data_IF_302104148739
#
_entry.id   IF_302104148739
#
_cell.length_a   1.000
_cell.length_b   1.000
_cell.length_c   1.000
_cell.angle_alpha   90.00
_cell.angle_beta   90.00
_cell.angle_gamma   90.00
#
_symmetry.space_group_name_H-M   'P 1'
#
loop_
_entity.id
_entity.type
_entity.pdbx_description
1 polymer ?
#
# COMPACT_ATOMS: atom_id res chain seq x y z
N UNK A 1 -15.03 5.60 -28.15
CA UNK A 1 -14.01 5.34 -28.58
C UNK A 1 -12.95 4.69 -27.27
N UNK A 2 -13.00 3.71 -26.76
CA UNK A 2 -12.15 3.31 -25.61
C UNK A 2 -10.66 3.99 -26.25
N UNK A 3 -9.86 4.57 -24.97
CA UNK A 3 -8.51 4.50 -25.13
C UNK A 3 -7.63 3.37 -25.00
N UNK A 4 -7.50 2.62 -26.25
CA UNK A 4 -6.25 1.48 -26.11
C UNK A 4 -4.85 2.17 -26.11
N UNK A 5 -4.54 2.47 -24.76
CA UNK A 5 -2.99 3.09 -24.70
C UNK A 5 -1.96 1.72 -24.45
N UNK A 6 -2.38 0.54 -24.72
CA UNK A 6 -0.89 -0.31 -23.74
C UNK A 6 -1.21 -1.33 -24.76
N UNK A 7 -0.39 -1.97 -25.93
CA UNK A 7 -0.13 -2.91 -26.38
C UNK A 7 1.14 -3.15 -25.37
N UNK A 8 0.64 -4.43 -25.38
CA UNK A 8 1.72 -5.28 -24.56
C UNK A 8 2.58 -6.17 -25.99
N UNK A 9 3.49 -6.41 -25.15
CA UNK A 9 4.69 -7.73 -25.91
C UNK A 9 4.58 -8.71 -24.89
N UNK A 10 4.18 -9.68 -25.95
CA UNK A 10 4.39 -11.68 -25.51
C UNK A 10 5.60 -11.81 -25.91
N UNK A 11 6.19 -12.90 -24.52
CA UNK A 11 7.72 -13.62 -25.72
C UNK A 11 7.25 -14.41 -26.50
N UNK A 12 7.69 -14.54 -28.04
CA UNK A 12 7.30 -15.48 -29.00
C UNK A 12 8.44 -16.76 -28.58
N UNK A 13 9.54 -16.44 -27.79
CA UNK A 13 10.88 -17.49 -27.81
C UNK A 13 10.74 -17.69 -26.09
N UNK A 14 11.86 -18.65 -25.43
CA UNK A 14 11.47 -19.15 -24.40
C UNK A 14 12.86 -18.25 -24.15
N UNK A 15 12.40 -17.15 -23.37
CA UNK A 15 13.67 -15.93 -22.84
C UNK A 15 14.71 -16.93 -21.42
N UNK A 16 14.61 -18.34 -20.90
CA UNK A 16 15.48 -18.73 -20.31
C UNK A 16 16.36 -19.42 -21.22
N UNK A 17 16.32 -19.92 -22.15
CA UNK A 17 17.31 -20.40 -23.56
C UNK A 17 18.09 -19.40 -24.22
N UNK A 18 17.37 -18.12 -23.94
CA UNK A 18 18.15 -16.72 -24.67
C UNK A 18 19.21 -16.45 -23.56
N UNK A 19 19.36 -16.39 -22.20
CA UNK A 19 20.39 -16.30 -20.91
C UNK A 19 21.08 -17.50 -21.10
N UNK A 20 22.56 -17.00 -21.35
CA UNK A 20 23.53 -17.96 -21.76
C UNK A 20 24.51 -18.58 -20.72
N UNK A 21 24.76 -19.85 -20.30
CA UNK A 21 24.78 -20.86 -19.67
C UNK A 21 26.14 -20.26 -18.44
N UNK A 22 25.85 -19.85 -17.62
CA UNK A 22 26.51 -19.45 -16.20
C UNK A 22 26.39 -17.70 -15.99
N UNK A 23 25.60 -17.13 -16.83
CA UNK A 23 25.18 -15.86 -17.21
C UNK A 23 23.83 -15.22 -15.85
N UNK A 24 23.57 -14.52 -15.30
CA UNK A 24 22.85 -14.71 -14.19
C UNK A 24 21.58 -13.55 -14.80
N UNK A 25 20.35 -13.66 -14.55
CA UNK A 25 19.11 -12.56 -15.17
C UNK A 25 19.42 -11.42 -14.60
N UNK A 26 20.19 -10.78 -13.86
CA UNK A 26 20.45 -9.55 -13.31
C UNK A 26 21.69 -9.34 -14.94
N UNK A 27 22.52 -9.85 -14.90
CA UNK A 27 23.09 -9.68 -16.02
C UNK A 27 22.93 -9.19 -17.22
N UNK A 28 21.95 -9.92 -17.70
CA UNK A 28 21.39 -10.37 -18.70
C UNK A 28 20.52 -9.26 -19.28
N UNK A 29 19.49 -8.99 -18.30
CA UNK A 29 18.66 -7.74 -17.89
C UNK A 29 19.68 -6.36 -18.19
N UNK A 30 21.46 -6.53 -17.67
CA UNK A 30 22.18 -5.38 -17.71
C UNK A 30 22.16 -5.19 -19.21
N UNK A 31 23.18 -6.24 -20.22
CA UNK A 31 22.87 -6.28 -21.96
C UNK A 31 21.91 -5.72 -22.54
N UNK A 32 20.82 -6.42 -21.92
CA UNK A 32 19.31 -6.10 -22.81
C UNK A 32 18.80 -4.02 -21.88
N UNK A 33 19.64 -3.77 -21.30
CA UNK A 33 19.14 -2.10 -21.10
C UNK A 33 18.00 -2.27 -20.62
N UNK A 34 17.65 -2.93 -19.68
CA UNK A 34 15.91 -3.46 -18.96
C UNK A 34 16.50 -3.53 -17.16
N UNK A 35 15.67 -3.62 -16.18
CA UNK A 35 15.73 -4.24 -15.10
C UNK A 35 15.56 -5.77 -14.81
N UNK A 36 16.08 -6.54 -14.21
CA UNK A 36 16.45 -7.63 -13.58
C UNK A 36 14.64 -8.50 -13.45
N UNK A 37 13.87 -7.70 -12.74
CA UNK A 37 12.20 -7.75 -13.03
C UNK A 37 11.25 -7.87 -14.25
N UNK A 38 12.56 -7.50 -15.13
CA UNK A 38 11.76 -7.28 -16.52
C UNK A 38 11.98 -8.99 -17.23
N UNK A 39 13.08 -9.22 -17.12
CA UNK A 39 13.41 -10.45 -17.62
C UNK A 39 13.07 -11.51 -17.13
N UNK A 40 12.84 -11.56 -15.62
CA UNK A 40 12.89 -12.38 -15.09
C UNK A 40 10.85 -12.98 -15.71
N UNK A 41 9.63 -11.46 -15.72
CA UNK A 41 8.44 -11.04 -16.23
C UNK A 41 8.79 -12.39 -17.26
N UNK A 42 9.49 -12.21 -18.58
CA UNK A 42 9.59 -12.69 -20.17
C UNK A 42 10.12 -14.13 -19.55
N UNK A 43 11.00 -14.84 -18.43
CA UNK A 43 11.37 -16.25 -18.99
C UNK A 43 10.22 -17.10 -17.96
N UNK A 44 9.02 -16.31 -17.36
CA UNK A 44 7.56 -16.28 -17.10
C UNK A 44 6.77 -16.01 -17.30
N UNK A 45 7.13 -15.85 -19.08
CA UNK A 45 5.93 -15.80 -20.14
C UNK A 45 4.87 -15.22 -20.26
N UNK A 46 5.32 -13.68 -19.22
CA UNK A 46 4.41 -12.88 -18.77
C UNK A 46 4.53 -11.68 -19.91
N UNK A 47 3.31 -10.68 -20.46
CA UNK A 47 3.91 -9.65 -21.33
C UNK A 47 4.62 -8.58 -20.71
N UNK A 48 5.14 -7.85 -21.37
CA UNK A 48 6.25 -6.16 -21.31
C UNK A 48 5.55 -5.32 -22.25
N UNK A 49 6.16 -4.02 -21.55
CA UNK A 49 5.13 -3.03 -22.32
C UNK A 49 6.01 -2.57 -23.72
N UNK A 50 5.41 -2.65 -24.88
CA UNK A 50 5.76 -2.65 -26.06
C UNK A 50 7.17 -1.64 -26.18
N UNK A 51 7.30 -0.60 -25.01
CA UNK A 51 8.79 0.01 -25.26
C UNK A 51 9.39 -0.36 -24.57
N UNK A 52 9.75 -1.82 -23.67
CA UNK A 52 10.58 -2.23 -23.15
C UNK A 52 10.99 -3.46 -24.31
N UNK A 53 9.92 -4.29 -25.27
CA UNK A 53 10.41 -4.64 -25.89
C UNK A 53 11.14 -4.55 -27.23
N UNK A 54 10.22 -3.31 -27.55
CA UNK A 54 11.48 -2.31 -28.63
C UNK A 54 13.07 -2.25 -28.22
N UNK A 55 13.36 -2.07 -26.85
CA UNK A 55 14.76 -2.00 -26.15
C UNK A 55 15.56 -3.13 -26.13
N UNK A 56 14.60 -4.62 -25.89
CA UNK A 56 15.13 -6.08 -25.77
C UNK A 56 15.62 -5.97 -27.02
N UNK A 57 14.71 -6.06 -28.21
CA UNK A 57 14.98 -6.51 -29.71
C UNK A 57 16.12 -5.30 -30.17
N UNK A 58 16.01 -4.01 -30.13
CA UNK A 58 17.48 -3.15 -30.55
C UNK A 58 18.68 -3.56 -29.63
N UNK A 59 19.01 -3.93 -28.56
CA UNK A 59 20.06 -4.48 -27.94
C UNK A 59 20.18 -6.02 -28.13
N UNK A 60 19.70 -6.86 -28.56
CA UNK A 60 19.78 -8.50 -29.05
C UNK A 60 20.28 -8.29 -30.69
N UNK A 61 19.16 -6.76 -31.00
CA UNK A 61 19.42 -7.26 -32.61
C UNK A 61 18.83 -8.29 -33.29
N UNK A 62 17.49 -8.38 -32.85
CA UNK A 62 16.46 -9.58 -32.97
C UNK A 62 14.94 -8.88 -33.18
N UNK A 63 14.59 -9.29 -34.53
CA UNK A 63 12.75 -8.54 -34.21
C UNK A 63 12.09 -9.81 -33.86
N UNK A 64 12.11 -10.57 -34.04
CA UNK A 64 11.28 -11.98 -33.80
C UNK A 64 11.06 -12.51 -32.24
N UNK A 65 11.62 -11.36 -31.24
CA UNK A 65 11.45 -12.19 -29.94
C UNK A 65 9.90 -11.54 -29.59
N UNK A 66 9.42 -11.16 -29.48
CA UNK A 66 8.09 -10.65 -29.33
C UNK A 66 7.13 -10.82 -30.08
N UNK A 67 5.42 -11.56 -30.02
CA UNK A 67 4.27 -11.11 -30.34
C UNK A 67 3.56 -10.04 -29.77
N UNK A 68 3.16 -8.78 -30.52
CA UNK A 68 2.34 -7.86 -30.17
C UNK A 68 1.01 -8.42 -29.84
N UNK A 69 0.28 -8.31 -28.54
CA UNK A 69 -0.97 -8.15 -28.07
C UNK A 69 -1.87 -7.50 -28.51
N UNK A 70 -3.00 -7.19 -30.04
CA UNK A 70 -3.69 -6.49 -30.31
C UNK A 70 -4.37 -5.92 -29.13
N UNK A 71 -4.83 -6.48 -28.47
CA UNK A 71 -5.87 -5.54 -27.54
C UNK A 71 -4.71 -5.44 -25.64
N UNK A 72 -4.26 -4.11 -25.64
CA UNK A 72 -4.44 -2.72 -24.53
C UNK A 72 -5.88 -3.46 -23.85
N UNK A 73 -5.52 -3.48 -22.10
CA UNK A 73 -7.02 -3.92 -21.36
C UNK A 73 -7.09 -2.10 -21.52
N UNK A 74 -8.49 -2.13 -21.47
CA UNK A 74 -9.15 -0.71 -21.62
C UNK A 74 -8.77 0.31 -20.23
N UNK A 75 -8.16 1.13 -19.98
CA UNK A 75 -7.40 1.94 -18.71
C UNK A 75 -9.04 1.53 -18.19
N UNK A 76 -9.12 1.91 -16.54
CA UNK A 76 -9.78 1.68 -15.61
C UNK A 76 -10.85 3.60 -15.94
N UNK A 77 -11.92 3.72 -15.57
CA UNK A 77 -12.76 5.03 -15.33
C UNK A 77 -12.19 5.75 -14.77
N UNK A 78 -12.02 5.57 -13.41
CA UNK A 78 -10.60 5.77 -12.60
C UNK A 78 -9.05 6.52 -12.92
N UNK A 79 -8.70 5.43 -13.53
CA UNK A 79 -6.94 6.17 -14.30
C UNK A 79 -7.44 6.75 -15.43
N UNK A 80 -8.56 6.73 -16.32
CA UNK A 80 -8.89 8.06 -16.94
C UNK A 80 -9.11 9.27 -16.42
N UNK A 81 -9.70 9.10 -15.22
CA UNK A 81 -9.90 10.58 -14.17
C UNK A 81 -8.57 11.30 -13.82
N UNK A 82 -7.68 10.33 -13.36
CA UNK A 82 -6.45 10.47 -12.38
C UNK A 82 -5.55 11.04 -13.71
N UNK A 83 -5.56 10.37 -14.63
CA UNK A 83 -4.60 11.51 -15.77
C UNK A 83 -5.47 12.62 -16.25
N UNK A 84 -6.33 12.96 -16.27
CA UNK A 84 -7.10 14.06 -16.69
C UNK A 84 -6.64 14.85 -15.95
N UNK A 85 -6.77 14.39 -14.54
CA UNK A 85 -6.66 15.96 -13.60
C UNK A 85 -5.04 16.29 -13.17
N UNK A 86 -4.32 15.43 -13.73
CA UNK A 86 -2.95 16.05 -13.83
C UNK A 86 -2.87 16.62 -15.19
N UNK A 87 -3.19 16.20 -16.32
CA UNK A 87 -3.27 17.31 -17.36
C UNK A 87 -3.98 18.62 -17.37
N UNK A 88 -5.01 18.76 -16.41
CA UNK A 88 -5.87 19.79 -16.75
C UNK A 88 -5.33 20.51 -15.18
N UNK A 89 -4.71 19.76 -14.87
CA UNK A 89 -3.63 21.22 -13.44
C UNK A 89 -2.20 21.97 -14.40
N UNK A 90 -1.92 21.45 -15.27
CA UNK A 90 -0.82 21.62 -16.01
C UNK A 90 -1.39 22.90 -16.66
N UNK A 91 -2.29 22.62 -17.91
CA UNK A 91 -3.26 23.16 -18.51
C UNK A 91 -3.92 24.83 -18.32
N UNK A 92 -4.26 24.53 -16.46
CA UNK A 92 -4.61 25.41 -15.39
C UNK A 92 -3.79 26.46 -15.35
N UNK A 93 -2.29 25.62 -15.33
CA UNK A 93 -1.54 26.69 -14.98
C UNK A 93 -0.72 27.10 -15.81
N UNK A 94 -0.73 26.68 -16.72
CA UNK A 94 -0.63 27.35 -18.30
C UNK A 94 -1.36 28.85 -18.92
N UNK A 95 -2.62 28.46 -18.87
CA UNK A 95 -3.97 29.39 -18.54
C UNK A 95 -3.72 30.73 -17.85
N UNK A 96 -3.35 30.58 -16.43
CA UNK A 96 -2.99 31.45 -15.54
C UNK A 96 -1.84 32.49 -15.72
N UNK A 97 -1.11 31.84 -16.26
CA UNK A 97 0.58 32.25 -16.98
C UNK A 97 -0.02 33.02 -18.43
N UNK A 98 -0.84 32.80 -18.83
CA UNK A 98 -1.53 33.23 -20.09
C UNK A 98 -1.20 32.69 -21.73
N UNK A 99 -0.21 31.76 -21.37
CA UNK A 99 0.63 30.68 -22.18
C UNK A 99 -0.46 30.18 -23.47
N UNK A 100 -1.47 29.71 -22.59
CA UNK A 100 -2.87 29.62 -23.64
C UNK A 100 -4.29 30.87 -23.27
N UNK A 101 -4.99 30.20 -24.19
CA UNK A 101 -6.16 31.40 -24.06
C UNK A 101 -7.26 30.92 -23.45
N UNK A 102 -7.32 29.40 -23.20
CA UNK A 102 -8.31 28.72 -22.29
C UNK A 102 -7.82 27.17 -22.00
N UNK A 103 -8.00 26.85 -20.84
CA UNK A 103 -7.88 25.30 -20.54
C UNK A 103 -8.87 24.16 -20.98
N UNK A 104 -8.21 23.66 -22.83
CA UNK A 104 -9.15 22.67 -23.33
C UNK A 104 -9.34 21.44 -22.69
N UNK A 105 -8.39 20.81 -21.53
CA UNK A 105 -9.07 19.99 -20.15
C UNK A 105 -10.67 20.27 -19.89
N UNK A 106 -11.00 21.33 -19.84
CA UNK A 106 -12.39 21.46 -18.86
C UNK A 106 -13.64 21.09 -19.54
N UNK A 107 -13.48 20.87 -21.39
CA UNK A 107 -14.67 20.80 -21.95
C UNK A 107 -14.47 19.04 -22.22
N UNK A 108 -13.62 18.20 -21.57
CA UNK A 108 -14.05 17.16 -22.09
C UNK A 108 -14.53 16.47 -20.95
N UNK A 109 -15.68 15.14 -21.75
CA UNK A 109 -16.70 14.31 -20.78
C UNK A 109 -15.40 13.08 -20.53
N UNK A 110 -15.80 13.33 -19.65
CA UNK A 110 -15.45 12.05 -18.91
C UNK A 110 -15.89 10.41 -18.54
N UNK A 111 -15.57 9.46 -18.32
CA UNK A 111 -16.43 8.88 -18.16
C UNK A 111 -16.65 8.67 -16.82
N UNK A 112 -17.78 7.95 -16.95
CA UNK A 112 -18.72 7.68 -15.62
C UNK A 112 -17.83 6.87 -14.36
N UNK A 113 -17.50 7.32 -13.28
CA UNK A 113 -17.38 6.98 -12.44
C UNK A 113 -18.28 5.63 -12.15
N UNK A 114 -17.95 4.27 -12.20
CA UNK A 114 -18.40 3.51 -11.58
C UNK A 114 -18.61 3.31 -9.67
N UNK A 115 -19.72 3.72 -9.36
CA UNK A 115 -20.05 3.27 -7.85
C UNK A 115 -18.99 2.48 -7.25
N UNK A 116 -18.13 2.79 -6.07
CA UNK A 116 -17.00 2.36 -5.78
C UNK A 116 -17.80 0.41 -5.13
N UNK A 117 -16.89 -0.69 -6.04
CA UNK A 117 -17.98 -1.75 -5.18
C UNK A 117 -17.13 -2.05 -3.95
N UNK A 118 -17.82 -2.29 -3.26
CA UNK A 118 -17.67 -2.46 -1.89
C UNK A 118 -16.21 -2.89 -1.72
N UNK A 119 -15.45 -1.82 -0.49
CA UNK A 119 -14.27 -2.32 -0.08
C UNK A 119 -13.88 -3.64 0.18
N UNK A 120 -13.47 -4.58 0.07
CA UNK A 120 -12.78 -6.00 0.64
C UNK A 120 -12.78 -5.24 1.99
N UNK A 121 -13.26 -5.90 3.00
CA UNK A 121 -12.81 -6.13 4.33
C UNK A 121 -12.29 -7.12 4.27
N UNK A 122 -11.25 -7.36 5.73
CA UNK A 122 -11.18 -8.82 6.46
C UNK A 122 -11.96 -9.21 7.46
N UNK A 123 -12.89 -10.05 7.40
CA UNK A 123 -14.12 -9.94 8.91
C UNK A 123 -13.01 -10.57 9.78
N UNK A 124 -13.35 -10.52 11.25
CA UNK A 124 -12.81 -10.05 12.33
C UNK A 124 -12.04 -11.89 12.15
N UNK A 125 -12.57 -12.85 12.36
CA UNK A 125 -12.13 -14.52 11.49
C UNK A 125 -11.39 -14.41 10.99
N UNK A 126 -10.94 -13.51 9.64
CA UNK A 126 -9.57 -13.82 8.92
C UNK A 126 -8.76 -12.86 9.70
N UNK A 127 -8.56 -11.91 10.20
CA UNK A 127 -7.94 -11.22 10.85
C UNK A 127 -7.46 -12.12 12.66
N UNK A 128 -8.21 -12.83 13.15
CA UNK A 128 -7.82 -13.55 14.10
C UNK A 128 -6.57 -14.86 13.40
N UNK A 129 -7.28 -14.94 12.30
CA UNK A 129 -6.47 -16.12 11.33
C UNK A 129 -4.75 -15.63 11.15
N UNK A 130 -5.07 -14.62 10.42
CA UNK A 130 -4.07 -13.56 9.89
C UNK A 130 -2.69 -13.83 11.67
N UNK A 131 -3.61 -13.14 12.94
CA UNK A 131 -2.54 -12.78 13.76
C UNK A 131 -2.20 -14.27 14.28
N UNK A 132 -2.68 -14.96 14.15
CA UNK A 132 -2.15 -16.42 14.53
C UNK A 132 -0.98 -16.92 13.42
N UNK A 133 -0.83 -16.88 12.23
CA UNK A 133 0.10 -17.00 11.13
C UNK A 133 1.26 -16.02 11.59
N UNK A 134 0.65 -14.86 12.42
CA UNK A 134 1.95 -14.17 12.56
C UNK A 134 3.21 -14.51 13.45
N UNK A 135 2.36 -15.34 14.93
CA UNK A 135 3.01 -16.10 15.83
C UNK A 135 4.14 -16.99 15.11
N UNK A 136 4.46 -17.28 14.06
CA UNK A 136 5.58 -18.21 13.56
C UNK A 136 6.26 -17.29 12.60
N UNK A 137 6.30 -15.88 12.84
CA UNK A 137 7.10 -15.10 11.74
C UNK A 137 7.84 -14.01 12.72
N UNK A 138 9.16 -13.77 12.31
CA UNK A 138 10.25 -12.71 12.80
C UNK A 138 9.07 -11.69 13.40
N UNK A 139 9.68 -11.26 14.90
CA UNK A 139 9.34 -10.41 15.77
C UNK A 139 9.30 -8.81 14.89
N UNK A 140 10.06 -8.35 14.30
CA UNK A 140 9.93 -7.29 13.31
C UNK A 140 8.57 -6.92 12.39
N UNK A 141 8.41 -8.23 11.45
CA UNK A 141 7.47 -8.11 11.11
C UNK A 141 6.19 -8.68 11.94
N UNK A 142 6.61 -9.12 12.47
CA UNK A 142 4.89 -9.61 13.37
C UNK A 142 4.51 -8.01 14.05
N UNK A 143 5.97 -7.29 14.77
CA UNK A 143 5.29 -6.16 14.98
C UNK A 143 4.88 -5.18 14.06
N UNK A 144 5.14 -5.18 13.00
CA UNK A 144 4.65 -3.72 11.87
C UNK A 144 3.13 -4.64 11.58
N UNK A 145 3.05 -5.61 11.45
CA UNK A 145 1.48 -6.27 10.86
C UNK A 145 0.85 -6.03 12.05
N UNK A 146 0.70 -6.37 13.18
CA UNK A 146 0.04 -5.97 14.39
C UNK A 146 -0.01 -4.60 14.37
N UNK A 147 1.03 -3.31 14.07
CA UNK A 147 0.68 -2.38 14.32
C UNK A 147 -0.46 -1.57 13.01
N UNK A 148 -0.50 -2.23 11.89
CA UNK A 148 -1.24 -1.75 11.07
C UNK A 148 -2.87 -2.28 11.25
N UNK A 149 -2.78 -3.53 11.81
CA UNK A 149 -4.26 -4.22 12.53
C UNK A 149 -4.54 -3.35 13.47
N UNK A 150 -4.05 -3.05 14.08
CA UNK A 150 -4.16 -2.32 15.50
C UNK A 150 -4.65 -0.76 15.42
N UNK A 151 -3.82 -0.31 14.61
CA UNK A 151 -4.04 1.51 14.49
C UNK A 151 -4.57 2.12 12.98
N UNK A 152 -4.39 1.18 12.00
CA UNK A 152 -4.77 1.69 10.47
C UNK A 152 -4.33 2.52 10.07
N UNK A 153 -2.49 2.07 10.57
CA UNK A 153 -1.83 3.52 9.95
C UNK A 153 -1.48 3.58 8.44
N UNK A 154 -1.20 4.72 7.84
CA UNK A 154 -0.50 4.10 6.37
C UNK A 154 0.93 3.44 6.29
N UNK A 155 0.93 2.96 5.75
CA UNK A 155 2.34 1.84 5.04
C UNK A 155 3.34 3.31 5.45
N UNK A 156 3.41 4.33 4.59
CA UNK A 156 4.64 5.16 4.97
C UNK A 156 4.51 5.72 6.38
N UNK A 157 3.17 5.95 6.78
CA UNK A 157 3.22 6.33 8.55
C UNK A 157 4.16 5.58 9.28
N UNK A 158 4.11 3.85 9.28
CA UNK A 158 4.24 3.23 10.18
C UNK A 158 6.32 3.03 9.69
N UNK A 159 6.42 3.29 8.62
CA UNK A 159 8.06 3.05 8.64
C UNK A 159 8.92 3.91 8.43
N UNK A 160 8.22 5.31 9.05
CA UNK A 160 8.84 6.78 9.27
C UNK A 160 8.32 6.71 11.28
N UNK A 161 8.09 5.78 11.66
CA UNK A 161 7.67 5.71 13.37
C UNK A 161 9.28 5.83 14.03
N UNK A 162 9.23 6.89 14.47
CA UNK A 162 10.57 6.83 15.38
C UNK A 162 10.37 6.15 17.09
N UNK A 163 11.47 5.95 17.94
CA UNK A 163 11.07 5.13 19.48
C UNK A 163 11.31 6.52 19.94
N UNK A 164 10.95 7.40 20.15
CA UNK A 164 10.71 9.05 20.29
C UNK A 164 9.24 9.64 20.32
N UNK A 165 8.64 9.19 19.22
CA UNK A 165 7.13 9.23 19.07
C UNK A 165 6.57 8.35 19.77
N UNK A 166 7.10 7.35 20.30
CA UNK A 166 6.23 6.36 21.38
C UNK A 166 5.85 6.48 22.56
N UNK A 167 4.57 7.05 23.30
CA UNK A 167 4.65 6.71 24.81
C UNK A 167 4.25 5.71 25.32
N UNK A 168 5.09 5.19 25.76
CA UNK A 168 4.77 3.76 26.30
C UNK A 168 4.40 3.64 27.80
N UNK A 169 4.15 4.95 28.22
CA UNK A 169 2.67 5.18 29.63
C UNK A 169 1.66 5.32 29.43
N UNK A 170 1.13 6.17 28.90
CA UNK A 170 -0.05 6.61 27.74
C UNK A 170 -0.01 5.35 26.68
N UNK A 171 0.55 4.41 26.48
CA UNK A 171 -0.13 3.78 25.06
C UNK A 171 -0.32 4.52 23.63
N UNK A 172 0.57 5.12 23.22
CA UNK A 172 0.10 5.95 22.67
C UNK A 172 1.24 6.24 21.34
N UNK A 173 1.14 6.34 20.32
CA UNK A 173 1.92 6.52 19.38
C UNK A 173 1.64 8.30 18.46
N UNK A 174 2.56 9.11 18.07
CA UNK A 174 2.53 9.98 17.44
C UNK A 174 2.78 9.74 15.92
N UNK A 175 2.10 10.12 14.91
CA UNK A 175 2.09 10.13 13.59
C UNK A 175 2.39 11.47 12.91
N UNK A 176 3.77 12.04 12.70
CA UNK A 176 3.78 13.16 12.67
C UNK A 176 4.54 13.02 11.08
N UNK A 177 4.77 11.93 10.66
CA UNK A 177 5.59 11.88 9.18
C UNK A 177 4.95 10.45 8.54
N UNK A 178 5.81 10.46 7.21
CA UNK A 178 5.47 9.84 6.15
C UNK A 178 6.72 9.50 5.37
N UNK A 179 6.90 8.32 5.10
CA UNK A 179 8.65 7.25 4.18
C UNK A 179 7.28 7.43 2.99
N UNK A 180 8.11 7.97 2.25
CA UNK A 180 7.98 7.28 0.45
C UNK A 180 9.25 6.92 0.05
N UNK A 181 9.43 6.38 -1.38
CA UNK A 181 10.65 5.62 -1.91
C UNK A 181 10.34 6.58 -3.47
N UNK A 182 11.28 7.08 -3.84
CA UNK A 182 11.24 8.01 -5.22
C UNK A 182 12.52 7.48 -5.81
N UNK A 183 12.31 6.92 -7.32
CA UNK A 183 13.61 6.34 -7.60
C UNK A 183 14.69 7.06 -7.86
N UNK A 184 14.56 8.25 -8.32
CA UNK A 184 15.94 9.12 -8.01
C UNK A 184 16.54 9.54 -6.95
N UNK A 185 15.76 9.50 -6.07
CA UNK A 185 16.44 10.09 -4.59
C UNK A 185 15.96 9.60 -3.27
N UNK A 186 15.72 7.77 -3.75
CA UNK A 186 15.32 6.99 -2.90
C UNK A 186 14.47 7.01 -2.08
N UNK A 187 14.74 6.72 -0.45
CA UNK A 187 13.61 6.53 0.94
C UNK A 187 13.88 7.96 1.26
N UNK A 188 12.69 8.95 1.04
CA UNK A 188 12.11 10.11 2.03
C UNK A 188 11.52 10.11 3.20
N UNK A 189 11.61 10.77 3.74
CA UNK A 189 10.77 11.05 5.17
C UNK A 189 10.67 12.63 5.22
N UNK A 190 8.86 12.38 5.00
CA UNK A 190 8.97 14.02 5.14
C UNK A 190 7.58 13.85 5.95
N UNK A 191 6.85 15.18 6.28
CA UNK A 191 5.27 15.46 7.35
C UNK A 191 4.53 14.53 6.04
N UNK A 192 3.34 13.82 7.33
CA UNK A 192 2.02 13.38 6.87
C UNK A 192 1.16 14.43 5.34
N UNK A 193 1.04 13.19 4.32
CA UNK A 193 0.56 13.87 3.38
C UNK A 193 -1.11 15.18 3.42
N UNK A 194 -1.50 15.02 4.35
CA UNK A 194 -2.51 16.30 5.05
C UNK A 194 -1.38 17.12 5.98
N UNK A 195 -0.10 17.36 6.32
CA UNK A 195 1.19 18.25 7.03
C UNK A 195 -0.36 17.91 8.62
N UNK A 196 -0.88 16.70 8.87
CA UNK A 196 -1.36 16.83 10.29
C UNK A 196 -0.90 15.76 11.29
N UNK A 197 -0.56 16.37 12.04
CA UNK A 197 0.00 15.09 13.40
C UNK A 197 -1.40 14.53 14.11
N UNK A 198 -1.25 12.99 14.12
CA UNK A 198 -2.31 12.66 14.74
C UNK A 198 -1.52 11.94 16.04
N UNK A 199 -2.14 11.36 17.29
CA UNK A 199 -2.24 10.55 18.17
C UNK A 199 -2.91 9.23 18.54
N UNK A 200 -2.49 8.35 17.90
CA UNK A 200 -3.30 6.78 18.20
C UNK A 200 -2.99 6.47 19.35
N UNK A 201 -3.91 5.73 19.79
CA UNK A 201 -3.83 4.27 21.33
C UNK A 201 -3.51 3.26 20.67
N UNK A 202 -2.67 2.85 22.00
CA UNK A 202 -2.09 1.50 21.06
C UNK A 202 -2.79 0.66 22.59
N UNK A 203 -3.04 -0.71 21.77
CA UNK A 203 -4.09 -2.21 22.74
C UNK A 203 -2.67 -2.12 23.67
N UNK A 204 -2.73 -3.07 24.74
CA UNK A 204 -1.74 -3.65 25.74
C UNK A 204 -0.63 -4.43 25.31
N UNK A 205 -1.58 -5.55 24.54
CA UNK A 205 -0.11 -6.57 23.72
C UNK A 205 0.28 -6.12 22.30
N UNK A 206 -0.09 -4.93 22.05
CA UNK A 206 0.82 -3.84 20.88
C UNK A 206 1.90 -3.11 21.63
N UNK A 207 1.43 -2.72 22.65
CA UNK A 207 2.90 -1.94 23.79
C UNK A 207 3.89 -2.83 24.21
N UNK A 208 3.17 -4.27 24.36
CA UNK A 208 4.46 -5.24 25.15
C UNK A 208 5.05 -5.93 23.84
N UNK A 209 4.74 -5.85 22.71
CA UNK A 209 5.25 -6.01 21.09
C UNK A 209 6.22 -5.12 20.83
N UNK A 210 6.04 -3.78 21.07
CA UNK A 210 7.07 -2.72 20.55
C UNK A 210 8.37 -2.87 21.65
N UNK A 211 7.74 -3.31 22.87
CA UNK A 211 9.08 -3.21 24.15
C UNK A 211 10.04 -4.57 23.65
N UNK A 212 9.41 -6.01 23.39
CA UNK A 212 10.15 -6.84 22.53
C UNK A 212 10.82 -6.32 21.73
N UNK A 213 10.00 -5.63 20.62
CA UNK A 213 11.36 -5.26 19.57
C UNK A 213 12.15 -4.36 20.03
N UNK A 214 12.14 -3.34 20.77
CA UNK A 214 13.03 -2.66 21.35
C UNK A 214 14.32 -3.03 21.71
N UNK A 215 13.94 -4.31 22.21
CA UNK A 215 15.09 -5.19 23.36
C UNK A 215 15.67 -5.48 22.14
N UNK A 216 15.02 -6.41 21.09
CA UNK A 216 15.55 -7.38 20.06
C UNK A 216 16.52 -6.19 19.18
N UNK A 217 16.08 -5.14 18.66
CA UNK A 217 16.91 -4.02 18.13
C UNK A 217 17.87 -3.72 19.05
N UNK A 218 18.23 -3.50 20.06
CA UNK A 218 19.58 -3.07 21.03
C UNK A 218 20.15 -4.12 21.02
N UNK A 219 19.76 -5.25 20.78
CA UNK A 219 20.66 -6.44 20.99
C UNK A 219 21.83 -6.46 19.52
N UNK A 220 20.81 -6.87 18.36
CA UNK A 220 21.00 -6.51 17.32
C UNK A 220 22.29 -5.08 16.45
N UNK A 221 22.06 -4.72 17.30
CA UNK A 221 22.39 -2.90 17.25
C UNK A 221 24.43 -3.31 18.25
N UNK A 222 24.16 -3.99 19.45
CA UNK A 222 25.32 -4.82 19.68
C UNK A 222 25.89 -5.37 19.08
N UNK A 223 25.45 -6.76 18.30
CA UNK A 223 26.20 -7.64 17.58
C UNK A 223 26.89 -6.79 16.40
N UNK A 224 26.23 -5.86 15.93
CA UNK A 224 26.44 -5.57 14.53
C UNK A 224 27.67 -4.14 14.79
N UNK A 225 27.48 -3.68 16.04
CA UNK A 225 28.54 -2.41 16.32
C UNK A 225 28.18 -1.79 15.28
N UNK A 226 29.45 -1.06 14.32
CA UNK A 226 29.90 0.09 13.33
C UNK A 226 28.50 -0.52 11.96
N UNK A 227 28.64 -1.71 11.55
CA UNK A 227 27.47 -1.59 10.68
C UNK A 227 26.39 -1.69 11.03
N UNK A 228 25.47 -1.00 11.82
CA UNK A 228 24.66 -0.25 12.58
C UNK A 228 23.91 1.40 12.07
N UNK A 229 23.38 1.49 11.57
CA UNK A 229 22.93 3.02 11.12
C UNK A 229 21.46 3.62 11.77
N UNK A 230 22.34 4.45 12.99
CA UNK A 230 21.17 4.85 14.15
C UNK A 230 20.06 5.69 13.19
N UNK A 231 18.96 5.53 12.90
CA UNK A 231 17.71 5.99 12.55
C UNK A 231 17.09 6.58 13.52
N UNK A 232 17.07 5.87 14.87
CA UNK A 232 15.78 6.07 15.65
C UNK A 232 14.61 5.56 15.20
N UNK A 233 14.74 4.36 13.86
CA UNK A 233 13.10 3.73 13.96
C UNK A 233 12.91 3.01 14.23
N UNK A 234 11.70 2.77 14.48
CA UNK A 234 10.86 1.63 14.79
C UNK A 234 11.41 0.28 13.56
N UNK A 235 10.95 0.95 12.66
CA UNK A 235 10.86 -0.76 11.41
C UNK A 235 12.08 -0.35 10.53
N UNK A 236 12.85 -1.27 10.91
CA UNK A 236 14.25 -0.99 10.09
C UNK A 236 14.37 -2.63 8.78
N UNK A 237 15.52 -2.12 8.24
CA UNK A 237 16.44 -3.59 7.65
C UNK A 237 16.86 -4.24 8.85
N UNK A 238 17.54 -5.08 8.87
CA UNK A 238 18.40 -5.60 9.53
C UNK A 238 19.89 -4.90 9.85
N UNK A 239 20.42 -4.12 9.53
CA UNK A 239 21.17 -3.18 9.54
C UNK A 239 20.77 -2.27 10.19
N UNK A 240 19.86 -1.58 10.70
CA UNK A 240 19.24 -0.22 11.13
C UNK A 240 18.66 0.74 10.29
N UNK A 241 18.95 0.66 8.55
CA UNK A 241 18.97 1.17 8.01
C UNK A 241 17.37 1.25 7.31
N UNK A 242 16.72 2.48 7.29
CA UNK A 242 15.37 2.59 6.52
C UNK A 242 14.97 1.08 5.62
N UNK A 243 14.17 0.94 5.46
CA UNK A 243 13.44 0.22 4.93
C UNK A 243 12.46 0.63 4.10
N UNK A 244 12.68 -0.13 2.93
CA UNK A 244 11.84 0.71 1.62
C UNK A 244 10.33 -0.01 1.60
N UNK A 245 9.64 1.06 1.51
CA UNK A 245 8.12 0.96 1.74
C UNK A 245 7.45 0.32 0.63
N UNK A 246 7.96 0.39 -0.34
CA UNK A 246 7.27 -1.24 -1.28
C UNK A 246 7.77 -2.58 -0.98
N UNK A 247 9.18 -3.13 -0.45
CA UNK A 247 8.94 -4.31 0.14
C UNK A 247 8.16 -4.66 1.28
N UNK A 248 7.58 -3.77 1.97
CA UNK A 248 6.45 -4.51 2.70
C UNK A 248 5.51 -5.07 2.23
N UNK A 249 4.87 -4.79 0.78
CA UNK A 249 3.87 -5.41 0.00
C UNK A 249 4.65 -6.68 -0.32
N UNK A 250 5.95 -6.96 -0.61
CA UNK A 250 6.37 -7.94 -1.37
C UNK A 250 6.80 -9.12 0.18
N UNK A 251 6.70 -8.35 1.47
CA UNK A 251 6.94 -9.39 2.73
C UNK A 251 5.76 -9.98 2.76
N UNK A 252 4.91 -8.94 2.65
CA UNK A 252 3.18 -9.54 3.00
C UNK A 252 2.39 -10.62 2.20
N UNK A 253 2.87 -10.42 0.73
CA UNK A 253 2.46 -11.36 -0.36
C UNK A 253 3.25 -12.78 -0.29
N UNK A 254 4.75 -12.72 0.20
CA UNK A 254 5.22 -14.07 0.55
C UNK A 254 4.77 -14.30 1.91
N UNK A 255 4.18 -13.68 2.84
CA UNK A 255 3.59 -14.13 4.43
C UNK A 255 2.18 -14.71 3.64
N UNK A 256 1.37 -14.15 2.84
CA UNK A 256 0.34 -14.65 2.42
C UNK A 256 0.25 -16.22 1.74
N UNK A 257 1.58 -16.26 1.17
CA UNK A 257 1.48 -17.62 0.25
C UNK A 257 2.06 -18.39 1.07
N UNK A 258 3.12 -18.50 2.05
CA UNK A 258 3.36 -19.53 2.70
C UNK A 258 2.74 -20.01 3.96
N UNK A 259 0.90 -19.03 4.42
CA UNK A 259 0.59 -19.30 5.56
C UNK A 259 -1.23 -19.85 4.54
N UNK A 260 -1.18 -19.55 3.28
CA UNK A 260 -2.36 -19.88 2.39
C UNK A 260 -3.50 -18.83 2.97
N UNK A 261 -2.58 -17.63 2.65
CA UNK A 261 -3.84 -16.78 3.14
C UNK A 261 -4.57 -16.03 1.71
N UNK A 262 -5.39 -15.10 1.55
CA UNK A 262 -5.82 -14.48 0.36
C UNK A 262 -5.02 -13.34 0.30
N UNK A 263 -4.50 -12.72 -0.79
CA UNK A 263 -4.07 -11.24 -1.16
C UNK A 263 -4.22 -10.32 0.19
N UNK A 264 -3.19 -9.92 0.78
CA UNK A 264 -3.40 -8.46 1.85
C UNK A 264 -2.49 -7.82 1.50
N UNK A 265 -2.63 -6.48 2.08
CA UNK A 265 -1.75 -5.21 1.48
C UNK A 265 -2.18 -4.14 3.26
N UNK A 266 -1.41 -3.48 3.33
CA UNK A 266 -1.13 -2.86 4.37
C UNK A 266 -2.66 -1.72 4.27
N UNK A 267 -3.37 -1.25 3.49
CA UNK A 267 -4.73 -0.29 3.19
C UNK A 267 -5.72 -1.26 3.25
N UNK A 268 -5.57 -2.57 3.48
CA UNK A 268 -6.44 -3.75 3.47
C UNK A 268 -6.80 -3.74 5.14
N UNK A 269 -5.97 -3.87 5.68
CA UNK A 269 -5.82 -3.90 7.23
C UNK A 269 -6.29 -2.19 7.87
N UNK A 270 -6.22 -0.99 7.52
CA UNK A 270 -6.73 0.02 7.71
C UNK A 270 -8.11 0.13 7.22
N UNK A 271 -8.49 -0.54 6.14
CA UNK A 271 -10.18 -0.64 6.05
C UNK A 271 -10.94 -1.73 7.03
N UNK A 272 -10.19 -2.73 7.02
CA UNK A 272 -10.70 -3.67 8.19
C UNK A 272 -10.65 -2.53 9.59
N UNK A 273 -10.17 -2.49 10.11
CA UNK A 273 -9.82 -1.46 11.29
C UNK A 273 -11.00 -0.70 11.21
N UNK A 274 -10.91 0.26 10.22
CA UNK A 274 -11.95 0.94 10.13
C UNK A 274 -13.76 0.74 10.45
N UNK A 275 -13.71 -0.59 9.11
CA UNK A 275 -14.78 -0.96 9.15
C UNK A 275 -15.73 -1.32 10.51
N UNK A 276 -14.14 -2.38 10.91
CA UNK A 276 -14.92 -3.14 12.22
C UNK A 276 -15.22 -1.97 13.37
N UNK A 277 -14.76 -0.89 13.63
CA UNK A 277 -14.88 -0.03 14.46
C UNK A 277 -16.04 0.62 14.36
N UNK A 278 -16.47 0.62 13.60
CA UNK A 278 -17.62 1.49 12.74
C UNK A 278 -18.85 0.78 12.96
N UNK A 279 -18.69 -0.78 12.62
CA UNK A 279 -20.06 -1.55 13.21
C UNK A 279 -20.17 -2.11 14.50
N UNK A 280 -18.99 -1.25 15.26
CA UNK A 280 -19.26 -1.66 16.90
C UNK A 280 -19.66 0.09 17.24
N UNK A 281 -19.63 0.28 16.34
CA UNK A 281 -20.62 1.89 17.28
C UNK A 281 -19.67 2.78 17.34
N UNK A 282 -18.32 3.31 16.84
CA UNK A 282 -17.83 3.94 16.77
C UNK A 282 -17.88 5.20 16.39
N UNK A 283 -17.92 6.44 16.67
CA UNK A 283 -18.22 7.42 15.88
C UNK A 283 -17.33 7.69 14.76
N UNK A 284 -17.73 8.04 13.47
CA UNK A 284 -17.34 8.27 12.02
C UNK A 284 -16.10 9.34 12.47
N UNK A 285 -16.57 10.75 13.41
CA UNK A 285 -15.15 11.31 13.91
C UNK A 285 -13.93 11.05 14.46
N UNK A 286 -14.36 10.09 15.40
CA UNK A 286 -13.15 9.37 16.15
C UNK A 286 -12.50 8.39 15.49
N UNK A 287 -13.25 8.01 14.50
CA UNK A 287 -12.27 6.57 13.24
C UNK A 287 -11.80 7.61 11.98
N UNK A 288 -12.26 8.87 11.67
CA UNK A 288 -11.47 9.61 10.52
C UNK A 288 -10.12 10.10 11.57
N UNK A 289 -10.24 11.02 12.36
CA UNK A 289 -9.31 10.78 13.29
C UNK A 289 -8.13 10.20 13.50
N UNK A 290 -8.47 9.15 14.23
CA UNK A 290 -7.44 7.95 14.09
C UNK A 290 -6.85 7.41 12.51
N UNK A 291 -7.40 7.50 11.77
CA UNK A 291 -7.35 7.22 10.04
C UNK A 291 -6.46 8.79 9.64
N UNK A 292 -6.43 9.70 10.11
CA UNK A 292 -5.68 10.99 9.60
C UNK A 292 -6.48 10.89 8.20
N UNK A 293 -7.82 11.22 8.07
CA UNK A 293 -8.58 11.79 7.08
C UNK A 293 -8.88 12.99 7.17
N UNK A 294 -8.32 13.94 6.26
CA UNK A 294 -8.51 15.19 5.97
C UNK A 294 -9.83 15.75 5.75
N UNK A 295 -10.75 14.65 5.09
CA UNK A 295 -12.17 15.18 4.82
C UNK A 295 -13.07 13.47 5.44
N UNK A 296 -13.81 13.75 6.30
CA UNK A 296 -14.53 13.24 7.08
C UNK A 296 -15.46 12.40 5.80
N UNK A 297 -15.80 12.89 4.87
CA UNK A 297 -16.62 12.44 3.52
C UNK A 297 -16.33 11.21 3.49
N UNK A 298 -14.53 11.12 3.09
CA UNK A 298 -13.87 10.09 2.71
C UNK A 298 -14.10 8.77 3.53
N UNK A 299 -13.88 8.97 4.78
CA UNK A 299 -14.69 7.87 6.02
C UNK A 299 -16.17 7.36 5.65
N UNK A 300 -17.54 8.15 5.53
CA UNK A 300 -19.01 8.48 5.46
C UNK A 300 -18.91 7.37 3.88
N UNK A 301 -18.25 7.71 2.99
CA UNK A 301 -18.32 7.30 1.46
C UNK A 301 -18.27 5.81 1.27
N UNK A 302 -16.82 5.40 2.22
CA UNK A 302 -15.99 4.55 1.89
C UNK A 302 -16.41 3.25 2.91
N UNK A 303 -17.37 3.68 4.22
CA UNK A 303 -18.02 2.95 4.81
C UNK A 303 -19.14 2.47 5.39
N UNK A 304 -20.32 3.45 4.27
CA UNK A 304 -21.64 3.45 4.45
C UNK A 304 -22.18 2.38 4.85
N UNK A 305 -21.63 0.98 4.81
CA UNK A 305 -22.43 -0.15 5.00
C UNK A 305 -22.11 -0.56 5.91
N UNK A 306 -20.72 -0.55 7.06
CA UNK A 306 -20.71 -0.63 8.08
C UNK A 306 -21.21 0.38 8.96
N UNK A 307 -21.53 1.59 8.79
CA UNK A 307 -22.67 2.82 9.80
C UNK A 307 -24.11 2.28 9.62
N UNK A 308 -24.11 1.78 8.24
CA UNK A 308 -25.96 1.51 8.50
C UNK A 308 -26.52 0.30 9.19
N UNK A 309 -25.01 -1.16 9.17
CA UNK A 309 -25.06 -1.67 10.06
C UNK A 309 -24.73 -1.44 11.17
N UNK A 310 -24.12 -0.33 12.07
CA UNK A 310 -24.54 -0.22 13.18
C UNK A 310 -25.17 0.57 13.42
N UNK A 311 -26.38 1.29 12.82
CA UNK A 311 -27.43 1.95 12.84
C UNK A 311 -28.71 0.86 13.21
N UNK A 312 -28.54 0.16 12.45
CA UNK A 312 -29.26 -1.04 13.39
C UNK A 312 -29.35 -1.95 14.58
N UNK A 313 -27.84 -2.06 14.90
CA UNK A 313 -27.79 -2.41 16.13
C UNK A 313 -28.08 -1.66 17.65
N UNK A 314 -27.47 -0.60 16.89
CA UNK A 314 -28.45 0.83 17.87
C UNK A 314 -29.84 1.08 17.68
N UNK A 315 -31.10 0.42 16.70
CA UNK A 315 -32.15 0.58 17.08
C UNK A 315 -32.66 -1.00 17.96
N UNK A 316 -31.55 -1.94 17.33
CA UNK A 316 -31.66 -2.86 18.29
C UNK A 316 -31.43 -2.72 20.03
N UNK A 317 -30.41 -2.09 19.86
CA UNK A 317 -30.56 -1.32 22.20
C UNK A 317 -31.20 -0.77 22.53
N UNK A 318 -32.43 0.12 21.59
CA UNK A 318 -33.33 1.08 22.02
C UNK A 318 -34.32 0.14 22.42
N UNK A 319 -34.47 -0.91 21.31
CA UNK A 319 -35.81 -1.95 21.80
C UNK A 319 -35.49 -2.56 23.04
N UNK A 320 -34.24 -2.84 23.10
CA UNK A 320 -33.81 -3.76 24.23
C UNK A 320 -33.53 -2.86 25.56
N UNK A 321 -33.62 -1.87 25.72
CA UNK A 321 -33.53 -1.17 26.98
C UNK A 321 -34.70 -0.40 27.01
N UNK A 322 -35.54 -0.11 25.96
CA UNK A 322 -37.30 0.50 26.77
C UNK A 322 -38.11 -0.77 26.29
N UNK A 323 -37.94 -1.65 25.58
CA UNK A 323 -39.17 -1.93 25.73
C UNK A 323 -38.70 -3.93 26.37
N UNK A 324 -37.44 -4.02 26.94
CA UNK A 324 -37.18 -4.98 27.65
C UNK A 324 -37.51 -6.10 27.58
N UNK A 325 -36.95 -6.57 26.15
CA UNK A 325 -37.36 -7.58 25.09
C UNK A 325 -35.71 -8.51 25.28
N UNK A 326 -35.26 -9.15 26.10
CA UNK A 326 -34.29 -9.74 26.60
C UNK A 326 -34.85 -10.83 25.11
N UNK A 327 -34.11 -11.30 23.96
CA UNK A 327 -33.44 -11.80 23.41
C UNK A 327 -33.53 -13.30 23.86
N UNK A 328 -34.47 -14.54 23.58
CA UNK A 328 -33.39 -15.77 23.97
C UNK A 328 -32.64 -16.47 22.88
#
# INVERSE_FOLDING_TARGET
GACRWQVFALPAVDFNALIPEGETRKAFAEKCGVYGNLIRRLCENQPISRKNAAIIEEKLGRKDLFKLTGEGKALSPGTVRDYHAIISTVLGQAYKEMIIKYNPAERVTLPKKKRVRESKTLQPEQLKTVLAALEAEPLPFRALITLFISTGCRRGEALALTWDKIDFEKCEILIDRSMIYLPETGIQSGTTKTGNSRRVALPAEMVTLLRKLRAYQTEERLKLGDLWENHNLVFTRWNGAPKNPGNVNLDLDEFCKKHGLPHINPHLFRHSAASILLSNGVDVLTVAGMLGHSDVSTTLDTYAHAIDEAKRKTADCISDTILGKKRA
#
